data_IF_616517714666
#
_entry.id   IF_616517714666
#
_cell.length_a   1.000
_cell.length_b   1.000
_cell.length_c   1.000
_cell.angle_alpha   90.00
_cell.angle_beta   90.00
_cell.angle_gamma   90.00
#
_symmetry.space_group_name_H-M   'P 1'
#
loop_
_entity.id
_entity.type
_entity.pdbx_description
1 polymer ?
#
# COMPACT_ATOMS: atom_id res chain seq x y z
N UNK A 1 -7.36 -9.26 22.42
CA UNK A 1 -7.90 -9.34 21.09
C UNK A 1 -7.32 -8.07 20.33
N UNK A 2 -6.60 -8.63 19.04
CA UNK A 2 -6.10 -6.88 18.48
C UNK A 2 -7.15 -6.51 17.49
N UNK A 3 -7.75 -5.21 17.61
CA UNK A 3 -8.55 -4.90 16.88
C UNK A 3 -7.96 -3.14 16.19
N UNK A 4 -7.72 -3.10 15.24
CA UNK A 4 -7.51 -1.86 14.69
C UNK A 4 -8.83 -1.33 13.94
N UNK A 5 -8.72 0.06 14.26
CA UNK A 5 -9.84 1.21 13.88
C UNK A 5 -9.35 1.78 12.33
N UNK A 6 -9.93 1.89 11.11
CA UNK A 6 -9.75 2.93 9.94
C UNK A 6 -10.42 4.43 10.67
N UNK A 7 -9.81 5.29 10.94
CA UNK A 7 -10.39 6.76 11.14
C UNK A 7 -10.21 7.78 9.95
N UNK A 8 -11.22 8.80 9.42
CA UNK A 8 -11.16 9.53 9.07
C UNK A 8 -10.16 11.06 9.56
N UNK A 9 -10.20 11.03 10.83
CA UNK A 9 -9.01 12.28 11.04
C UNK A 9 -8.43 11.69 12.51
N UNK A 10 -7.17 11.55 12.46
CA UNK A 10 -5.92 11.18 13.17
C UNK A 10 -6.32 11.48 14.52
N UNK A 11 -6.26 10.62 15.93
CA UNK A 11 -6.43 10.86 16.90
C UNK A 11 -5.00 11.74 17.59
N UNK A 12 -5.25 12.26 18.32
CA UNK A 12 -4.22 12.59 19.54
C UNK A 12 -3.07 10.90 19.60
N UNK A 13 -1.92 11.13 18.75
CA UNK A 13 -0.92 10.06 18.97
C UNK A 13 0.37 10.93 20.03
N UNK A 14 0.25 11.51 20.77
CA UNK A 14 1.20 12.21 21.59
C UNK A 14 2.21 13.45 21.15
N UNK A 15 2.75 13.64 22.06
CA UNK A 15 3.65 14.89 21.57
C UNK A 15 4.79 14.85 20.31
N UNK A 16 4.37 15.84 19.66
CA UNK A 16 5.30 15.92 18.67
C UNK A 16 6.62 15.92 18.95
N UNK A 17 7.55 14.87 18.28
CA UNK A 17 8.64 13.67 18.59
C UNK A 17 8.76 13.52 18.96
N UNK A 18 8.11 12.58 19.96
CA UNK A 18 7.52 11.08 20.55
C UNK A 18 8.08 9.70 19.33
N UNK A 19 7.99 8.66 19.58
CA UNK A 19 8.10 7.29 18.93
C UNK A 19 6.87 6.85 18.78
N UNK A 20 6.75 6.45 17.94
CA UNK A 20 5.53 5.44 17.85
C UNK A 20 5.68 4.38 16.81
N UNK A 21 5.21 3.30 17.10
CA UNK A 21 5.26 2.06 16.28
C UNK A 21 4.31 1.84 14.63
N UNK A 22 4.86 1.68 14.02
CA UNK A 22 3.64 2.04 12.43
C UNK A 22 4.21 0.35 11.84
N UNK A 23 3.02 0.17 10.60
CA UNK A 23 3.10 -0.56 9.67
C UNK A 23 2.40 0.59 8.58
N UNK A 24 3.92 1.13 7.48
CA UNK A 24 3.63 1.72 6.51
C UNK A 24 3.81 1.17 5.12
N UNK A 25 2.75 1.78 4.19
CA UNK A 25 2.65 1.46 2.86
C UNK A 25 3.18 2.81 2.41
N UNK A 26 4.32 3.18 1.50
CA UNK A 26 4.56 4.37 1.26
C UNK A 26 5.17 4.23 -0.50
N UNK A 27 4.60 4.93 -1.47
CA UNK A 27 5.30 4.70 -2.82
C UNK A 27 5.13 6.60 -3.24
N UNK A 28 5.84 6.85 -3.89
CA UNK A 28 6.63 7.98 -3.83
C UNK A 28 6.54 8.24 -5.71
N UNK A 29 5.94 8.67 -6.79
CA UNK A 29 6.67 9.32 -7.95
C UNK A 29 7.05 10.50 -8.21
N UNK A 30 8.01 10.77 -8.78
CA UNK A 30 8.93 11.95 -9.37
C UNK A 30 8.53 12.51 -10.95
N UNK A 31 8.52 13.75 -11.20
CA UNK A 31 8.65 13.84 -12.40
C UNK A 31 9.10 13.23 -13.81
N UNK A 32 9.58 12.51 -13.52
CA UNK A 32 10.93 11.63 -14.70
C UNK A 32 9.83 10.06 -14.20
N UNK A 33 9.40 10.04 -13.53
CA UNK A 33 8.89 8.10 -13.75
C UNK A 33 7.93 7.84 -14.36
N UNK A 34 8.53 7.41 -15.52
CA UNK A 34 7.61 7.10 -16.53
C UNK A 34 8.02 5.10 -16.16
N UNK A 35 7.13 4.51 -16.42
CA UNK A 35 7.29 3.11 -16.72
C UNK A 35 7.29 2.83 -17.84
N UNK A 36 7.62 2.47 -18.98
CA UNK A 36 7.60 1.47 -19.90
C UNK A 36 6.04 0.65 -19.87
N UNK A 37 5.27 1.10 -20.08
CA UNK A 37 3.71 -0.10 -20.24
C UNK A 37 3.81 -1.09 -21.29
N UNK A 38 4.49 -1.90 -21.61
CA UNK A 38 4.03 -3.29 -21.88
C UNK A 38 3.44 -4.02 -21.34
N UNK A 39 2.39 -3.16 -21.64
CA UNK A 39 1.21 -4.72 -21.41
C UNK A 39 1.59 -5.91 -21.94
N UNK A 40 1.88 -6.70 -21.71
CA UNK A 40 1.03 -8.48 -21.84
C UNK A 40 2.72 -8.58 -23.03
N UNK A 41 3.71 -8.16 -23.14
CA UNK A 41 5.01 -8.47 -23.95
C UNK A 41 5.47 -10.08 -23.41
N UNK A 42 4.49 -11.04 -24.41
CA UNK A 42 5.62 -12.07 -24.73
C UNK A 42 6.44 -11.69 -25.54
N UNK A 43 7.51 -12.10 -25.35
CA UNK A 43 8.93 -11.98 -26.31
C UNK A 43 8.25 -12.07 -27.43
N UNK A 44 8.69 -11.58 -28.53
CA UNK A 44 8.34 -11.73 -29.91
C UNK A 44 7.65 -10.78 -30.62
N UNK A 45 8.12 -10.20 -31.21
CA UNK A 45 7.36 -9.23 -31.96
C UNK A 45 7.84 -8.15 -32.52
N UNK A 46 8.91 -8.39 -33.49
CA UNK A 46 9.99 -7.48 -34.42
C UNK A 46 9.25 -6.02 -34.79
N UNK A 47 8.75 -4.88 -35.07
CA UNK A 47 8.19 -3.60 -35.81
C UNK A 47 7.41 -2.67 -35.36
N UNK A 48 7.53 -2.87 -33.63
CA UNK A 48 6.74 -1.59 -33.23
C UNK A 48 7.33 -0.50 -32.57
N UNK A 49 8.32 0.19 -34.17
CA UNK A 49 8.40 1.46 -33.65
C UNK A 49 7.45 2.68 -34.04
N UNK A 50 6.31 2.54 -34.30
CA UNK A 50 5.26 3.65 -34.70
C UNK A 50 4.00 3.06 -34.40
N UNK A 51 3.77 3.00 -32.77
CA UNK A 51 3.24 3.53 -31.93
C UNK A 51 3.39 3.50 -30.25
N UNK A 52 3.89 4.28 -29.93
CA UNK A 52 4.32 4.60 -28.57
C UNK A 52 2.45 4.93 -27.86
N UNK A 53 2.24 4.23 -27.14
CA UNK A 53 1.08 3.98 -25.94
C UNK A 53 1.10 5.61 -25.61
N UNK A 54 -0.06 6.71 -25.29
CA UNK A 54 0.38 7.32 -24.25
C UNK A 54 0.72 7.34 -23.29
N UNK A 55 2.50 7.75 -22.79
CA UNK A 55 2.82 7.73 -22.11
C UNK A 55 2.32 8.17 -20.31
N UNK A 56 1.02 7.32 -20.22
CA UNK A 56 0.86 7.54 -18.77
C UNK A 56 2.11 7.45 -17.73
N UNK A 57 1.99 8.51 -17.02
CA UNK A 57 2.58 8.19 -15.49
C UNK A 57 2.01 7.64 -14.79
N UNK A 58 2.44 6.12 -13.75
CA UNK A 58 1.21 5.27 -13.50
C UNK A 58 0.83 5.97 -11.80
N UNK A 59 0.02 5.97 -11.48
CA UNK A 59 -0.36 6.73 -9.94
C UNK A 59 0.49 5.85 -8.65
N UNK A 60 1.04 7.08 -7.78
CA UNK A 60 1.32 6.16 -6.84
C UNK A 60 -0.05 5.64 -6.15
N UNK A 61 -0.11 4.46 -5.63
CA UNK A 61 -0.96 3.64 -5.07
C UNK A 61 -0.19 3.16 -3.97
N UNK A 62 -0.58 3.19 -2.37
CA UNK A 62 -0.46 2.83 -1.29
C UNK A 62 -1.71 1.99 -0.24
N UNK A 63 -1.43 0.87 0.19
CA UNK A 63 -2.39 0.07 0.73
C UNK A 63 -2.02 -1.09 1.75
N UNK A 64 -2.93 -0.68 2.84
CA UNK A 64 -2.74 -1.77 3.94
C UNK A 64 -3.86 -2.76 4.06
N UNK A 65 -3.92 -4.11 4.58
CA UNK A 65 -4.93 -4.60 5.23
C UNK A 65 -4.53 -5.06 6.29
N UNK A 66 -5.46 -6.09 6.77
CA UNK A 66 -5.27 -6.30 8.35
C UNK A 66 -6.38 -7.31 8.38
N UNK A 67 -6.06 -8.29 9.21
CA UNK A 67 -6.96 -9.96 9.11
C UNK A 67 -6.48 -9.55 10.89
N UNK A 68 -8.30 -10.13 11.85
CA UNK A 68 -8.03 -9.99 13.05
C UNK A 68 -9.02 -11.21 13.42
N UNK A 69 -8.48 -11.90 14.54
CA UNK A 69 -9.30 -13.49 15.27
C UNK A 69 -8.49 -13.70 16.50
N UNK A 70 -8.74 -15.18 16.73
CA UNK A 70 -7.85 -15.38 18.03
C UNK A 70 -6.51 -15.07 17.69
N UNK A 71 -5.58 -14.91 18.96
CA UNK A 71 -4.22 -14.06 19.11
C UNK A 71 -3.88 -12.66 18.45
N UNK A 72 -2.81 -12.78 17.71
CA UNK A 72 -2.25 -11.25 17.60
C UNK A 72 -2.80 -10.42 16.05
N UNK A 73 -3.27 -11.03 15.32
CA UNK A 73 -3.68 -10.23 13.65
C UNK A 73 -2.40 -10.35 13.24
N UNK A 74 -3.05 -9.95 11.78
CA UNK A 74 -2.05 -9.63 10.93
C UNK A 74 -2.07 -8.51 10.05
N UNK A 75 -1.19 -7.98 9.42
CA UNK A 75 -1.19 -6.89 8.42
C UNK A 75 0.10 -7.12 7.52
N UNK A 76 -0.83 -6.47 6.46
CA UNK A 76 -0.03 -6.58 5.28
C UNK A 76 -0.12 -5.59 4.26
N UNK A 77 1.42 -5.18 4.23
CA UNK A 77 1.52 -3.77 3.39
C UNK A 77 1.72 -4.07 1.98
N UNK A 78 1.10 -3.08 0.69
CA UNK A 78 1.52 -3.21 -0.52
C UNK A 78 1.84 -1.68 -1.07
N UNK A 79 2.85 -1.65 -2.09
CA UNK A 79 2.78 -0.49 -3.38
C UNK A 79 1.97 -0.82 -4.47
N UNK A 80 1.34 0.16 -5.58
CA UNK A 80 1.16 -0.28 -6.72
C UNK A 80 1.18 0.95 -7.28
N UNK A 81 0.20 0.59 -8.81
CA UNK A 81 0.01 1.82 -10.17
C UNK A 81 -1.64 2.16 -9.94
N UNK A 82 -2.40 1.20 -9.61
CA UNK A 82 -3.56 0.81 -9.37
C UNK A 82 -4.25 0.12 -8.48
N UNK A 83 -5.45 0.84 -7.92
CA UNK A 83 -5.80 0.18 -6.60
C UNK A 83 -6.25 -1.00 -6.39
N UNK A 84 -6.88 -1.64 -7.71
CA UNK A 84 -7.32 -2.93 -7.77
C UNK A 84 -6.23 -4.01 -7.93
N UNK A 85 -5.27 -3.90 -8.25
CA UNK A 85 -4.21 -5.08 -7.90
C UNK A 85 -3.39 -4.32 -6.85
N UNK A 86 -3.12 -3.78 -6.15
CA UNK A 86 -3.36 -2.82 -4.80
C UNK A 86 -4.32 -3.98 -3.82
N UNK A 87 -5.18 -4.12 -4.29
CA UNK A 87 -6.21 -4.73 -3.37
C UNK A 87 -6.25 -5.86 -3.24
N UNK A 88 -6.66 -6.76 -4.79
CA UNK A 88 -5.36 -7.88 -4.77
C UNK A 88 -4.82 -8.70 -4.05
N UNK A 89 -3.38 -7.77 -4.26
CA UNK A 89 -2.36 -8.48 -3.57
C UNK A 89 -2.60 -8.20 -2.19
N UNK A 90 -3.07 -7.64 -1.67
CA UNK A 90 -3.27 -7.40 -0.13
C UNK A 90 -4.37 -8.68 0.40
N UNK A 91 -5.32 -9.03 0.13
CA UNK A 91 -6.42 -10.29 -0.33
C UNK A 91 -5.33 -11.20 -0.36
N UNK A 92 -4.66 -11.38 -0.99
CA UNK A 92 -3.61 -12.89 -1.28
C UNK A 92 -2.36 -12.79 -0.49
N UNK A 93 -1.99 -11.47 0.33
CA UNK A 93 -0.98 -11.76 1.10
C UNK A 93 -1.64 -11.95 2.69
N UNK A 94 -2.90 -11.62 2.87
CA UNK A 94 -3.20 -12.13 4.29
C UNK A 94 -3.50 -13.07 4.14
N UNK A 95 -4.25 -14.26 3.17
CA UNK A 95 -4.53 -15.48 2.86
C UNK A 95 -3.42 -16.52 2.99
N UNK A 96 -2.58 -16.12 2.62
CA UNK A 96 -1.03 -16.76 2.85
C UNK A 96 -0.62 -16.48 3.54
N UNK A 97 -0.76 -15.41 4.54
CA UNK A 97 0.01 -14.75 5.77
C UNK A 97 -1.06 -15.86 7.23
N UNK A 98 -2.06 -16.02 6.68
CA UNK A 98 -2.84 -16.89 7.77
C UNK A 98 -2.41 -18.16 7.37
N UNK A 99 -2.88 -18.92 5.83
CA UNK A 99 -2.32 -20.39 6.04
C UNK A 99 -1.27 -21.07 6.42
N UNK A 100 -0.08 -19.94 6.03
CA UNK A 100 1.55 -20.40 6.77
C UNK A 100 1.26 -20.01 8.28
N UNK A 101 0.72 -19.89 9.37
CA UNK A 101 0.64 -19.84 10.40
C UNK A 101 -0.90 -20.63 11.41
N UNK A 102 -1.43 -21.48 10.41
CA UNK A 102 -2.55 -22.29 10.97
C UNK A 102 -3.38 -21.26 11.37
N UNK A 103 -3.79 -19.84 11.20
CA UNK A 103 -4.36 -18.70 12.13
C UNK A 103 -5.93 -18.69 11.28
N UNK A 104 -6.84 -18.68 12.26
CA UNK A 104 -8.07 -18.40 11.92
C UNK A 104 -8.34 -16.56 12.18
N UNK A 105 -8.40 -16.27 11.10
CA UNK A 105 -8.56 -14.57 10.89
C UNK A 105 -9.99 -13.95 10.03
N UNK A 106 -10.81 -14.46 10.77
CA UNK A 106 -12.20 -13.95 9.91
C UNK A 106 -12.25 -12.71 9.63
N UNK A 107 -12.27 -11.51 10.43
CA UNK A 107 -12.17 -10.25 10.08
C UNK A 107 -11.37 -9.40 9.35
N UNK A 108 -11.81 -8.94 8.31
CA UNK A 108 -10.54 -8.85 7.57
C UNK A 108 -10.95 -7.08 6.59
N UNK A 109 -10.44 -6.29 6.92
CA UNK A 109 -10.35 -4.76 6.28
C UNK A 109 -9.34 -4.39 5.52
N UNK A 110 -9.33 -3.74 4.50
CA UNK A 110 -8.06 -2.67 3.82
C UNK A 110 -8.51 -1.48 3.63
N UNK A 111 -7.33 -0.93 3.75
CA UNK A 111 -7.33 0.89 3.37
C UNK A 111 -6.33 1.10 1.92
N UNK A 112 -6.58 1.79 0.99
CA UNK A 112 -6.19 2.18 0.18
C UNK A 112 -5.92 3.57 -0.20
N UNK A 113 -4.65 4.27 -0.28
CA UNK A 113 -4.71 5.52 -1.03
C UNK A 113 -4.04 5.83 -2.05
N UNK A 114 -4.59 6.72 -2.87
CA UNK A 114 -4.32 6.80 -4.83
C UNK A 114 -4.17 8.77 -4.66
N UNK A 115 -3.09 8.71 -5.36
CA UNK A 115 -2.75 10.28 -5.73
C UNK A 115 -2.01 9.82 -7.74
N UNK A 116 -2.68 10.50 -7.98
CA UNK A 116 -2.63 10.69 -9.77
C UNK A 116 -0.95 11.53 -9.54
N UNK A 117 -0.13 11.36 -10.92
CA UNK A 117 0.92 11.50 -10.88
C UNK A 117 0.50 13.02 -11.57
N UNK A 118 1.54 13.80 -11.78
CA UNK A 118 1.21 15.28 -12.15
C UNK A 118 2.68 15.09 -12.93
N UNK A 119 2.94 15.32 -14.01
CA UNK A 119 4.19 15.59 -15.22
C UNK A 119 5.30 16.34 -14.50
N UNK A 120 5.27 17.53 -13.98
CA UNK A 120 6.33 18.28 -13.13
C UNK A 120 6.37 18.36 -11.48
N UNK A 121 5.70 17.48 -11.12
CA UNK A 121 5.57 17.17 -9.59
C UNK A 121 5.87 16.20 -9.10
N UNK A 122 6.47 16.13 -7.73
CA UNK A 122 6.02 14.68 -7.07
C UNK A 122 5.16 14.74 -6.26
N UNK A 123 4.06 13.20 -6.25
CA UNK A 123 3.66 12.83 -5.64
C UNK A 123 3.39 11.66 -4.63
N UNK A 124 3.03 11.89 -3.49
CA UNK A 124 2.98 10.17 -3.00
C UNK A 124 1.79 10.05 -2.05
N UNK A 125 1.62 8.76 -2.20
CA UNK A 125 0.70 8.17 -1.52
C UNK A 125 1.05 7.66 0.00
N UNK A 126 0.41 7.50 0.93
CA UNK A 126 0.98 7.01 2.51
C UNK A 126 -0.35 6.46 2.93
N UNK A 127 -0.39 5.04 3.53
CA UNK A 127 -0.93 4.59 4.25
C UNK A 127 -0.37 4.42 5.84
N UNK A 128 -0.68 4.51 7.12
CA UNK A 128 -0.30 3.90 7.96
C UNK A 128 -1.08 3.53 8.79
N UNK A 129 -0.85 2.58 9.58
CA UNK A 129 -1.75 2.49 10.84
C UNK A 129 -0.35 1.95 12.31
N UNK A 130 -0.93 2.88 12.48
CA UNK A 130 -0.23 3.42 14.02
C UNK A 130 -1.02 2.63 15.01
N UNK A 131 -0.08 1.75 16.08
CA UNK A 131 -0.44 1.17 17.13
C UNK A 131 0.70 1.13 18.43
N UNK A 132 -0.17 0.94 19.62
CA UNK A 132 0.79 1.04 21.28
C UNK A 132 0.84 2.25 21.20
N UNK A 133 1.71 2.65 22.50
CA UNK A 133 1.85 3.53 23.14
C UNK A 133 2.63 5.18 22.31
N UNK A 134 2.75 6.10 22.70
CA UNK A 134 3.45 7.08 22.59
C UNK A 134 4.67 7.04 23.13
N UNK A 135 6.23 6.89 22.74
CA UNK A 135 7.13 7.22 23.74
C UNK A 135 7.90 7.80 23.58
N UNK A 136 8.54 8.70 24.55
CA UNK A 136 9.50 10.00 24.29
C UNK A 136 11.07 9.24 24.04
N UNK A 137 11.68 10.43 22.71
CA UNK A 137 12.74 9.74 22.48
C UNK A 137 14.07 10.30 23.01
N UNK A 138 13.90 10.95 24.40
CA UNK A 138 14.76 11.53 24.70
C UNK A 138 15.07 10.17 26.10
#
# INVERSE_FOLDING_TARGET
EATVEAVSEVPDLGPAGNRLTVVEARRTIGPGDEVDFREGGRSGAEGAESKRAPRRHPDAVAGLGWATGPGPGLFYEVTGEDPEGVRERIEAGLDAGADLRDWELPARETRVERVAAEPDRYATAVVIAAYGESEPIL
#
